data_IF_120338868507
#
_entry.id   IF_120338868507
#
_cell.length_a   1.000
_cell.length_b   1.000
_cell.length_c   1.000
_cell.angle_alpha   90.00
_cell.angle_beta   90.00
_cell.angle_gamma   90.00
#
_symmetry.space_group_name_H-M   'P 1'
#
loop_
_entity.id
_entity.type
_entity.pdbx_description
1 polymer ?
#
# COMPACT_ATOMS: atom_id res chain seq x y z
N UNK A 1 15.51 -33.75 -19.99
CA UNK A 1 15.46 -33.88 -19.03
C UNK A 1 17.33 -33.71 -18.04
N UNK A 2 16.70 -32.30 -17.67
CA UNK A 2 17.98 -31.06 -16.98
C UNK A 2 17.57 -31.74 -15.57
N UNK A 3 18.51 -32.43 -14.36
CA UNK A 3 18.75 -32.82 -13.58
C UNK A 3 18.74 -31.18 -12.55
N UNK A 4 18.11 -31.45 -11.52
CA UNK A 4 18.07 -29.93 -10.71
C UNK A 4 19.11 -30.44 -10.00
N UNK A 5 19.18 -29.14 -9.40
CA UNK A 5 20.95 -29.25 -8.48
C UNK A 5 20.60 -29.16 -7.34
N UNK A 6 21.27 -30.23 -6.86
CA UNK A 6 21.32 -30.51 -5.42
C UNK A 6 22.25 -29.42 -4.68
N UNK A 7 21.74 -29.21 -2.80
CA UNK A 7 22.26 -28.45 -2.04
C UNK A 7 23.15 -29.44 -1.52
N UNK A 8 24.49 -29.68 -0.82
CA UNK A 8 25.38 -30.17 -0.17
C UNK A 8 24.72 -31.55 0.80
N UNK A 9 23.68 -31.38 1.07
CA UNK A 9 22.81 -32.42 1.88
C UNK A 9 22.22 -33.31 1.28
N UNK A 10 21.69 -32.82 0.15
CA UNK A 10 21.07 -34.03 -0.38
C UNK A 10 19.50 -34.09 -0.64
N UNK A 11 19.11 -32.37 0.09
CA UNK A 11 17.75 -31.98 0.37
C UNK A 11 17.15 -31.27 -1.23
N UNK A 12 16.06 -31.54 -1.56
CA UNK A 12 15.70 -30.62 -2.40
C UNK A 12 15.86 -29.04 -2.17
N UNK A 13 16.38 -28.18 -2.55
CA UNK A 13 15.95 -26.63 -2.29
C UNK A 13 14.58 -26.35 -1.95
N UNK A 14 14.41 -25.80 -0.57
CA UNK A 14 13.19 -25.39 -0.20
C UNK A 14 12.43 -24.81 -1.33
N UNK A 15 10.99 -25.30 -2.50
CA UNK A 15 10.48 -24.36 -3.17
C UNK A 15 10.44 -23.18 -2.43
N UNK A 16 10.83 -22.11 -2.85
CA UNK A 16 10.26 -20.62 -2.23
C UNK A 16 8.40 -20.12 -2.22
N UNK A 17 8.16 -21.25 -2.70
CA UNK A 17 6.61 -21.32 -3.28
C UNK A 17 5.85 -21.98 -1.84
N UNK A 18 6.92 -22.73 -1.02
CA UNK A 18 6.23 -23.22 0.37
C UNK A 18 6.06 -21.71 2.04
N UNK A 19 7.23 -21.17 1.84
CA UNK A 19 6.97 -20.22 2.61
C UNK A 19 5.68 -19.81 2.63
N UNK A 20 5.39 -19.29 3.77
CA UNK A 20 3.49 -18.38 3.85
C UNK A 20 4.17 -17.06 3.31
N UNK A 21 3.04 -16.42 2.38
CA UNK A 21 3.25 -14.96 1.85
C UNK A 21 3.63 -14.00 3.07
N UNK A 22 4.05 -12.97 3.20
CA UNK A 22 4.18 -11.96 4.08
C UNK A 22 3.14 -11.41 4.09
N UNK A 23 2.41 -11.34 5.79
CA UNK A 23 1.26 -10.49 6.49
C UNK A 23 2.26 -9.23 6.84
N UNK A 24 2.11 -8.37 6.29
CA UNK A 24 3.60 -6.98 7.20
C UNK A 24 1.99 -6.46 8.24
N UNK A 25 2.57 -6.42 9.70
CA UNK A 25 1.60 -5.56 10.10
C UNK A 25 1.62 -4.01 9.57
N UNK A 26 -0.07 -3.57 9.79
CA UNK A 26 -0.31 -1.97 9.13
C UNK A 26 -1.38 -1.49 10.35
N UNK A 27 -0.71 -0.23 9.95
CA UNK A 27 -1.69 0.70 10.41
C UNK A 27 -2.03 1.74 9.84
N UNK A 28 -3.27 2.81 9.85
CA UNK A 28 -3.66 3.57 9.49
C UNK A 28 -3.91 5.04 9.76
N UNK A 29 -3.29 6.39 9.45
CA UNK A 29 -3.59 7.56 10.11
C UNK A 29 -4.21 8.09 9.25
N UNK A 30 -5.37 8.83 9.26
CA UNK A 30 -6.32 9.63 8.50
C UNK A 30 -6.22 11.11 8.95
N UNK A 31 -5.85 12.14 8.35
CA UNK A 31 -5.45 13.67 9.09
C UNK A 31 -5.74 14.63 7.87
N UNK A 32 -6.29 15.80 8.10
CA UNK A 32 -5.80 16.59 7.32
C UNK A 32 -4.91 16.92 7.31
N UNK A 33 -4.08 17.61 6.44
CA UNK A 33 -2.45 17.63 5.94
C UNK A 33 -2.64 18.97 4.92
N UNK A 34 -1.83 20.19 5.46
CA UNK A 34 -1.37 21.38 5.06
C UNK A 34 -0.40 20.99 4.07
N UNK A 35 -0.28 20.84 2.97
CA UNK A 35 1.33 20.54 2.41
C UNK A 35 1.36 21.80 1.09
N UNK A 36 2.07 22.46 1.81
CA UNK A 36 2.38 23.77 1.27
C UNK A 36 3.77 23.62 -0.42
N UNK A 37 4.44 22.34 -0.29
CA UNK A 37 5.96 22.14 -0.74
C UNK A 37 5.20 20.57 -0.71
N UNK A 38 5.31 20.12 -1.53
CA UNK A 38 5.50 18.64 -2.14
C UNK A 38 6.64 17.81 -1.48
N UNK A 39 7.59 18.32 -1.91
CA UNK A 39 8.85 17.52 -2.13
C UNK A 39 9.24 17.36 -0.64
N UNK A 40 8.88 18.92 0.64
CA UNK A 40 9.19 18.93 1.94
C UNK A 40 8.35 17.71 2.49
N UNK A 41 6.90 17.82 2.35
CA UNK A 41 6.16 16.95 2.90
C UNK A 41 6.57 15.72 3.17
N UNK A 42 7.53 15.22 1.53
CA UNK A 42 7.82 13.69 1.31
C UNK A 42 8.96 13.53 1.94
N UNK A 43 9.73 15.00 2.15
CA UNK A 43 11.09 14.28 2.98
C UNK A 43 10.58 14.25 4.52
N UNK A 44 9.33 15.18 4.90
CA UNK A 44 9.03 14.44 6.35
C UNK A 44 8.61 12.96 6.71
N UNK A 45 7.86 12.72 5.63
CA UNK A 45 7.49 11.34 5.92
C UNK A 45 9.14 10.29 5.26
N UNK A 46 9.86 10.35 4.57
CA UNK A 46 10.98 9.83 4.63
C UNK A 46 11.77 9.76 6.21
N UNK A 47 12.08 11.01 6.67
CA UNK A 47 12.30 11.29 7.86
C UNK A 47 11.48 9.98 8.94
N UNK A 48 10.60 10.14 8.44
CA UNK A 48 9.70 9.16 9.60
C UNK A 48 10.09 7.33 9.17
N UNK A 49 10.33 7.82 8.44
CA UNK A 49 10.37 5.97 7.65
C UNK A 49 11.95 5.91 8.01
N UNK A 50 12.55 6.80 8.04
CA UNK A 50 14.47 6.33 8.19
C UNK A 50 14.31 6.20 9.75
N UNK A 51 13.65 7.02 10.63
CA UNK A 51 13.36 6.07 12.08
C UNK A 51 13.22 5.57 12.58
N UNK A 52 12.03 5.21 11.96
CA UNK A 52 11.14 4.42 12.82
C UNK A 52 11.22 3.00 11.78
N UNK A 53 12.00 2.57 10.70
CA UNK A 53 11.97 1.51 10.09
C UNK A 53 10.69 1.20 9.23
N UNK A 54 9.73 1.73 9.41
CA UNK A 54 8.29 1.35 8.65
C UNK A 54 7.98 1.68 7.46
N UNK A 55 7.54 1.34 6.59
CA UNK A 55 6.68 1.88 5.38
C UNK A 55 6.00 2.98 5.52
N UNK A 56 6.17 3.83 5.29
CA UNK A 56 5.10 5.21 5.03
C UNK A 56 4.67 5.44 3.79
N UNK A 57 4.03 5.74 3.85
CA UNK A 57 3.00 5.70 1.89
C UNK A 57 1.66 6.78 2.50
N UNK A 58 1.55 8.05 2.07
CA UNK A 58 0.31 8.48 1.82
C UNK A 58 -0.36 8.41 0.70
N UNK A 59 -1.61 8.49 1.15
CA UNK A 59 -2.90 8.28 -0.34
C UNK A 59 -4.10 9.71 0.06
N UNK A 60 -4.34 10.53 -0.82
CA UNK A 60 -5.32 11.06 -1.28
C UNK A 60 -6.99 10.53 -0.59
N UNK A 61 -7.36 10.80 1.03
CA UNK A 61 -8.37 10.16 0.77
C UNK A 61 -9.83 10.20 0.12
N UNK A 62 -10.10 10.75 -0.36
CA UNK A 62 -11.06 11.00 -1.35
C UNK A 62 -10.86 9.77 -2.33
N UNK A 63 -9.58 9.03 -2.43
CA UNK A 63 -9.83 7.88 -3.77
C UNK A 63 -9.14 6.64 -2.81
N UNK A 64 -9.62 6.57 -1.44
CA UNK A 64 -9.12 5.57 -0.72
C UNK A 64 -10.53 4.98 -0.50
N UNK A 65 -11.13 3.63 -1.06
CA UNK A 65 -12.41 3.10 -0.65
C UNK A 65 -12.51 2.68 0.52
N UNK A 66 -11.32 1.88 0.83
CA UNK A 66 -11.77 1.01 2.29
C UNK A 66 -10.18 1.11 3.01
N UNK A 67 -10.11 0.46 4.34
CA UNK A 67 -9.08 0.43 5.33
C UNK A 67 -8.26 -1.50 4.68
N UNK A 68 -9.14 -1.97 3.80
CA UNK A 68 -9.10 -3.39 3.67
C UNK A 68 -8.46 -3.26 2.07
N UNK A 69 -8.46 -2.54 1.05
CA UNK A 69 -7.94 -1.38 0.00
C UNK A 69 -6.35 -1.55 0.73
N UNK A 70 -5.63 -0.60 1.30
CA UNK A 70 -4.56 -0.37 1.60
C UNK A 70 -4.29 -1.94 2.29
N UNK A 71 -4.54 -2.66 3.33
CA UNK A 71 -4.14 -3.98 4.05
C UNK A 71 -3.73 -4.78 2.82
N UNK A 72 -4.40 -4.96 1.81
CA UNK A 72 -4.59 -5.90 0.43
C UNK A 72 -3.20 -5.24 -0.25
N UNK A 73 -3.28 -4.35 -0.61
CA UNK A 73 -2.09 -3.58 -0.99
C UNK A 73 -0.53 -3.44 -0.70
N UNK A 74 -0.38 -4.00 0.53
CA UNK A 74 0.65 -3.62 1.55
C UNK A 74 1.04 -5.50 1.40
N UNK A 75 0.01 -6.12 1.47
CA UNK A 75 0.44 -7.42 1.29
C UNK A 75 0.89 -8.36 0.20
N UNK A 76 0.22 -7.41 -0.72
CA UNK A 76 0.70 -7.63 -2.34
C UNK A 76 1.83 -7.27 -2.54
N UNK A 77 2.42 -5.84 -2.02
CA UNK A 77 3.63 -5.47 -2.51
C UNK A 77 4.50 -6.17 -1.58
N UNK A 78 4.91 -6.94 -0.26
CA UNK A 78 5.68 -7.30 0.23
C UNK A 78 5.76 -8.58 -0.09
N UNK A 79 4.60 -9.39 -0.55
CA UNK A 79 4.69 -10.68 -1.48
C UNK A 79 5.40 -10.46 -2.73
N UNK A 80 5.06 -9.58 -3.56
CA UNK A 80 5.83 -9.05 -4.98
C UNK A 80 7.61 -9.10 -4.33
N UNK A 81 7.57 -7.86 -3.30
CA UNK A 81 9.07 -7.89 -3.12
C UNK A 81 9.93 -9.02 -2.24
N UNK A 82 9.08 -10.06 -1.78
CA UNK A 82 9.78 -11.87 -1.74
C UNK A 82 10.01 -12.12 -2.37
N UNK A 83 9.74 -12.33 -3.74
CA UNK A 83 9.27 -12.85 -4.97
C UNK A 83 10.32 -12.67 -5.64
N UNK A 84 11.22 -11.31 -5.70
CA UNK A 84 11.92 -10.19 -6.27
C UNK A 84 11.43 -9.76 -7.67
N UNK A 85 9.89 -9.84 -7.29
CA UNK A 85 8.98 -9.25 -8.78
C UNK A 85 8.68 -7.84 -8.71
N UNK A 86 9.21 -7.23 -7.86
CA UNK A 86 8.29 -5.84 -7.50
C UNK A 86 8.72 -5.15 -8.49
N UNK A 87 7.85 -4.00 -8.60
CA UNK A 87 8.48 -3.42 -9.79
C UNK A 87 9.13 -1.86 -9.53
N UNK A 88 8.98 -1.49 -8.27
CA UNK A 88 9.51 -0.14 -7.20
C UNK A 88 10.80 -0.91 -6.70
N UNK A 89 12.09 -0.21 -6.25
CA UNK A 89 12.60 -0.41 -5.63
C UNK A 89 12.21 0.05 -3.93
N UNK A 90 11.26 1.38 -3.69
CA UNK A 90 10.99 1.33 -2.57
C UNK A 90 9.69 0.58 -2.18
N UNK A 91 9.47 -0.03 -0.90
CA UNK A 91 8.26 -0.35 -0.29
C UNK A 91 6.93 0.29 -0.91
N UNK A 92 7.11 1.44 -0.25
CA UNK A 92 6.09 2.19 -0.35
C UNK A 92 5.74 2.55 -1.20
N UNK A 93 6.38 2.90 -2.75
CA UNK A 93 6.00 3.15 -4.39
C UNK A 93 5.46 1.63 -4.61
N UNK A 94 5.86 0.80 -3.75
CA UNK A 94 5.37 -0.65 -4.39
C UNK A 94 3.82 -0.91 -3.61
N UNK A 95 3.70 -0.83 -2.63
CA UNK A 95 2.33 -0.59 -1.99
C UNK A 95 1.28 0.36 -2.53
N UNK A 96 1.78 1.72 -3.45
CA UNK A 96 1.16 2.01 -4.24
C UNK A 96 0.53 1.91 -5.29
N UNK A 97 1.41 1.30 -6.11
CA UNK A 97 1.39 0.65 -7.32
C UNK A 97 0.09 -0.54 -7.40
N UNK A 98 -0.04 -1.02 -5.86
CA UNK A 98 -0.98 -2.23 -5.91
C UNK A 98 -2.30 -1.77 -5.43
N UNK A 99 -2.11 -0.43 -4.63
CA UNK A 99 -3.46 0.16 -4.16
C UNK A 99 -3.83 1.13 -5.12
N UNK A 100 -3.45 1.55 -6.55
CA UNK A 100 -3.78 1.97 -7.58
C UNK A 100 -3.94 0.86 -8.69
N UNK A 101 -3.87 0.09 -8.37
CA UNK A 101 -4.28 -1.55 -9.43
C UNK A 101 -3.53 -0.74 -10.60
N UNK A 102 -2.12 -0.59 -10.96
CA UNK A 102 -1.63 -0.29 -11.68
C UNK A 102 0.02 -0.16 -11.38
N UNK A 103 0.72 -0.57 -12.42
CA UNK A 103 2.02 -1.14 -13.01
C UNK A 103 2.88 0.44 -13.20
N UNK A 104 1.86 0.94 -13.57
CA UNK A 104 2.97 2.72 -14.22
C UNK A 104 2.73 3.48 -12.91
N UNK A 105 4.09 3.73 -12.67
CA UNK A 105 4.05 4.71 -11.62
C UNK A 105 3.46 6.29 -11.87
N UNK A 106 3.72 6.57 -12.76
CA UNK A 106 3.60 7.82 -13.00
C UNK A 106 1.77 7.71 -13.02
N UNK A 107 1.24 7.00 -13.34
CA UNK A 107 -0.47 6.91 -13.11
C UNK A 107 -0.44 6.10 -11.62
N UNK A 108 0.03 5.74 -10.84
CA UNK A 108 -0.51 5.31 -9.38
C UNK A 108 -0.24 6.43 -8.85
N UNK A 109 1.11 7.45 -8.59
CA UNK A 109 1.28 8.84 -8.06
C UNK A 109 -0.06 9.55 -8.23
N UNK A 110 -0.90 9.77 -8.83
CA UNK A 110 -2.22 10.24 -9.03
C UNK A 110 -3.11 9.78 -7.88
N UNK A 111 -2.86 8.69 -7.17
CA UNK A 111 -3.44 8.45 -6.17
C UNK A 111 -2.82 8.81 -4.53
N UNK A 112 -1.57 9.24 -4.65
CA UNK A 112 -0.93 9.85 -3.55
C UNK A 112 -1.43 10.52 -3.34
N UNK A 113 -0.67 12.10 -2.91
CA UNK A 113 -0.87 13.65 -2.31
C UNK A 113 -0.73 14.57 -3.04
N UNK A 114 -0.96 15.59 -3.34
CA UNK A 114 -0.31 16.50 -3.81
C UNK A 114 -0.15 17.87 -2.86
N UNK A 115 0.05 18.73 -3.26
CA UNK A 115 -0.03 20.37 -2.65
C UNK A 115 -1.34 20.93 -2.50
N UNK A 116 -1.14 21.27 -1.68
CA UNK A 116 -2.66 22.32 -0.84
C UNK A 116 -3.12 21.82 0.60
N UNK A 117 -4.18 21.69 1.18
CA UNK A 117 -4.87 21.54 2.40
C UNK A 117 -5.69 20.18 1.54
N UNK A 118 -5.53 19.17 1.94
CA UNK A 118 -6.49 17.59 1.84
C UNK A 118 -6.27 16.43 3.06
N UNK A 119 -7.29 15.75 2.82
CA UNK A 119 -7.78 15.05 3.86
C UNK A 119 -6.65 13.98 2.89
N UNK A 120 -5.64 13.12 3.62
CA UNK A 120 -5.00 12.11 3.30
C UNK A 120 -5.06 10.40 4.24
N UNK A 121 -4.97 9.75 3.51
CA UNK A 121 -4.81 8.35 4.90
C UNK A 121 -3.05 8.00 4.48
N UNK A 122 -2.30 8.17 6.02
CA UNK A 122 -0.80 7.58 5.69
C UNK A 122 -1.16 6.15 6.11
N UNK A 123 -0.70 5.23 5.56
CA UNK A 123 -0.58 3.65 5.51
C UNK A 123 1.14 3.70 6.30
N UNK A 124 1.16 3.08 7.66
CA UNK A 124 2.56 2.56 7.95
C UNK A 124 2.48 1.42 8.21
N UNK A 125 3.38 0.42 7.63
CA UNK A 125 4.00 -0.47 7.90
C UNK A 125 5.14 -1.20 7.86
N UNK A 126 5.52 -2.41 8.38
CA UNK A 126 6.38 -3.14 9.10
C UNK A 126 6.91 -4.50 7.84
N UNK A 127 7.65 -4.15 7.01
CA UNK A 127 7.93 -4.72 6.22
C UNK A 127 9.80 -5.44 6.59
N UNK A 128 9.92 -5.30 8.04
CA UNK A 128 11.29 -5.78 8.72
C UNK A 128 11.58 -7.60 8.32
N UNK A 129 10.26 -8.20 8.44
CA UNK A 129 10.42 -9.49 8.38
C UNK A 129 10.16 -10.73 6.73
N UNK A 130 10.09 -8.68 5.96
CA UNK A 130 9.68 -9.34 4.40
C UNK A 130 11.20 -9.75 3.71
N UNK A 131 11.57 -10.81 3.32
CA UNK A 131 12.41 -11.09 2.41
C UNK A 131 12.93 -10.13 1.31
N UNK A 132 13.75 -9.66 1.02
CA UNK A 132 14.18 -8.79 0.13
C UNK A 132 13.37 -7.16 0.37
N UNK A 133 13.16 -7.03 1.58
CA UNK A 133 12.91 -5.44 1.58
C UNK A 133 14.05 -4.69 1.82
N UNK A 134 15.19 -5.46 2.87
CA UNK A 134 15.77 -4.72 3.16
C UNK A 134 15.74 -3.87 4.40
N UNK A 135 15.08 -4.16 5.25
CA UNK A 135 14.25 -3.11 5.91
C UNK A 135 14.42 -3.63 7.87
N UNK A 136 14.88 -2.67 8.60
CA UNK A 136 14.65 -3.39 10.01
C UNK A 136 12.98 -3.24 10.44
N UNK A 137 12.99 -4.36 11.57
CA UNK A 137 11.68 -4.24 11.67
C UNK A 137 11.17 -3.27 12.35
N UNK A 138 9.75 -2.41 12.42
CA UNK A 138 9.23 -1.24 12.22
C UNK A 138 8.96 -0.73 13.97
N UNK A 139 9.07 0.45 14.29
CA UNK A 139 8.42 0.52 15.55
C UNK A 139 7.22 1.78 14.59
N UNK A 140 5.90 0.85 14.57
CA UNK A 140 4.66 1.49 14.24
C UNK A 140 4.52 1.99 15.16
N UNK A 141 4.09 2.05 16.88
CA UNK A 141 3.58 3.43 17.39
C UNK A 141 4.27 4.59 17.34
N UNK A 142 6.03 4.01 17.19
CA UNK A 142 6.50 5.60 16.80
C UNK A 142 6.11 6.31 15.30
N UNK A 143 6.03 5.57 14.21
CA UNK A 143 5.34 6.09 13.16
C UNK A 143 4.16 7.06 13.07
N UNK A 144 3.13 6.18 14.16
CA UNK A 144 1.95 6.26 13.95
C UNK A 144 1.67 7.86 14.91
N UNK A 145 2.58 7.85 16.02
CA UNK A 145 2.49 9.36 16.71
C UNK A 145 3.28 10.87 15.45
N UNK A 146 4.07 9.99 14.90
CA UNK A 146 5.39 11.01 14.44
C UNK A 146 3.90 11.90 13.02
N UNK A 147 3.43 10.67 12.53
CA UNK A 147 2.63 11.38 11.00
C UNK A 147 1.43 11.41 11.76
N UNK A 148 0.80 11.67 13.18
CA UNK A 148 -0.49 12.06 13.65
C UNK A 148 0.24 13.98 13.48
N UNK A 149 1.33 14.01 14.28
CA UNK A 149 1.95 15.21 14.51
C UNK A 149 2.23 16.29 13.28
N UNK A 150 2.05 15.50 12.16
CA UNK A 150 2.16 15.96 10.78
C UNK A 150 0.56 16.84 10.47
N UNK A 151 -0.15 15.80 11.42
CA UNK A 151 -1.68 16.18 10.48
C UNK A 151 -2.77 16.57 11.63
N UNK A 152 -3.78 18.20 11.59
CA UNK A 152 -5.08 18.22 11.93
C UNK A 152 -6.21 17.46 12.18
N UNK A 153 -6.01 17.24 13.20
CA UNK A 153 -7.67 16.42 13.66
C UNK A 153 -7.53 14.90 13.27
N UNK A 154 -6.42 14.34 13.33
CA UNK A 154 -5.77 12.96 13.02
C UNK A 154 -6.66 11.88 13.96
N UNK A 155 -6.83 10.58 12.60
CA UNK A 155 -7.31 9.42 13.93
C UNK A 155 -7.00 8.55 13.76
N UNK A 156 -6.45 7.35 13.79
CA UNK A 156 -6.15 6.33 13.83
C UNK A 156 -7.04 5.48 13.38
N UNK A 157 -7.28 4.49 12.50
CA UNK A 157 -8.53 4.33 11.70
C UNK A 157 -8.25 2.13 12.54
N UNK A 158 -9.26 2.01 13.21
CA UNK A 158 -9.41 1.03 13.76
C UNK A 158 -8.74 -0.43 13.08
N UNK A 159 -8.45 -1.76 13.39
CA UNK A 159 -9.02 -3.05 12.71
C UNK A 159 -9.79 -3.13 11.86
N UNK A 160 -10.86 -2.48 12.07
CA UNK A 160 -11.84 -2.56 10.94
C UNK A 160 -12.05 -1.87 9.51
N UNK A 161 -12.82 -1.94 8.64
CA UNK A 161 -12.63 -2.05 7.25
C UNK A 161 -13.93 -0.54 7.26
N UNK A 162 -14.23 0.12 8.27
CA UNK A 162 -14.59 1.94 8.31
C UNK A 162 -13.17 2.40 8.15
N UNK A 163 -13.76 3.53 7.31
CA UNK A 163 -13.20 4.42 7.12
C UNK A 163 -14.25 5.86 7.86
N UNK A 164 -14.01 6.64 8.58
CA UNK A 164 -14.66 7.32 9.23
C UNK A 164 -15.60 8.07 8.65
N UNK A 165 -15.14 8.76 7.23
CA UNK A 165 -15.41 9.60 6.32
C UNK A 165 -15.51 8.74 5.02
N UNK A 166 -16.26 9.08 3.99
CA UNK A 166 -16.43 8.46 2.98
C UNK A 166 -15.55 9.31 1.80
N UNK A 167 -15.29 8.04 0.61
CA UNK A 167 -14.15 8.56 -0.42
C UNK A 167 -15.61 9.09 -1.44
N UNK A 168 -14.63 9.99 -2.19
CA UNK A 168 -15.71 10.40 -3.55
C UNK A 168 -15.87 9.64 -4.61
N UNK A 169 -17.10 9.30 -4.64
CA UNK A 169 -17.53 8.59 -5.96
C UNK A 169 -17.27 8.44 -7.20
N UNK A 170 -17.08 9.76 -7.70
CA UNK A 170 -16.84 10.52 -9.12
C UNK A 170 -15.45 10.61 -9.59
N UNK A 171 -14.47 10.99 -8.30
CA UNK A 171 -13.07 10.99 -8.30
C UNK A 171 -12.94 9.39 -8.79
N UNK A 172 -12.94 8.57 -7.23
CA UNK A 172 -12.99 6.63 -7.86
C UNK A 172 -13.00 6.13 -8.92
N UNK A 173 -14.00 6.53 -9.35
CA UNK A 173 -14.80 5.91 -10.90
C UNK A 173 -13.72 6.44 -11.88
N UNK A 174 -13.83 8.06 -11.88
CA UNK A 174 -12.59 8.99 -12.76
C UNK A 174 -11.29 7.89 -12.71
N UNK A 175 -10.72 7.73 -11.46
CA UNK A 175 -9.52 7.10 -11.34
C UNK A 175 -9.47 5.76 -11.93
N UNK A 176 -9.88 4.69 -11.11
CA UNK A 176 -10.17 3.61 -11.68
C UNK A 176 -10.85 3.28 -12.85
N UNK A 177 -11.29 3.86 -13.68
CA UNK A 177 -11.94 4.31 -14.99
C UNK A 177 -13.23 2.71 -15.12
N UNK A 178 -13.91 2.78 -13.89
CA UNK A 178 -15.13 2.34 -13.11
C UNK A 178 -16.46 2.70 -14.25
N UNK A 179 -16.64 1.91 -14.79
CA UNK A 179 -18.15 2.16 -15.92
C UNK A 179 -19.25 2.30 -15.27
N UNK A 180 -20.30 2.73 -15.57
CA UNK A 180 -21.97 2.28 -15.40
C UNK A 180 -22.10 0.82 -15.76
N UNK A 181 -22.03 0.37 -16.78
CA UNK A 181 -21.87 -0.83 -17.49
C UNK A 181 -21.69 -1.90 -16.08
N UNK A 182 -19.87 -1.72 -15.87
CA UNK A 182 -19.44 -2.51 -15.04
C UNK A 182 -20.05 -2.94 -13.28
N UNK A 183 -20.12 -1.65 -12.73
CA UNK A 183 -21.10 -1.26 -11.44
C UNK A 183 -22.37 -2.18 -11.62
N UNK A 184 -23.10 -2.16 -13.08
CA UNK A 184 -24.37 -2.98 -12.75
C UNK A 184 -24.20 -4.03 -13.42
N UNK A 185 -23.25 -4.83 -14.10
CA UNK A 185 -23.08 -5.66 -13.98
C UNK A 185 -22.25 -6.73 -12.50
N UNK A 186 -21.62 -6.47 -11.82
CA UNK A 186 -20.85 -6.99 -10.71
C UNK A 186 -22.04 -7.03 -9.22
N UNK A 187 -22.21 -8.09 -8.55
CA UNK A 187 -23.21 -8.04 -7.04
C UNK A 187 -22.68 -7.20 -6.33
N UNK A 188 -21.27 -6.60 -6.42
CA UNK A 188 -20.95 -5.73 -5.48
C UNK A 188 -21.00 -4.17 -5.32
N UNK A 189 -19.99 -3.82 -4.62
CA UNK A 189 -20.16 -2.24 -4.64
C UNK A 189 -18.71 -1.66 -5.35
N UNK A 190 -18.48 -0.10 -5.86
CA UNK A 190 -17.52 0.31 -6.25
C UNK A 190 -16.01 -0.16 -5.10
N UNK A 191 -16.50 -0.66 -3.72
CA UNK A 191 -15.21 -0.50 -3.28
C UNK A 191 -15.12 -2.11 -3.57
N UNK A 192 -15.85 -3.20 -3.77
CA UNK A 192 -15.33 -4.50 -4.40
C UNK A 192 -15.02 -4.81 -5.68
N UNK A 193 -15.52 -3.61 -7.16
CA UNK A 193 -14.47 -3.55 -7.82
C UNK A 193 -12.97 -3.18 -7.44
N UNK A 194 -13.00 -1.67 -6.59
CA UNK A 194 -11.47 -1.00 -6.47
C UNK A 194 -10.74 -2.15 -6.19
N UNK A 195 -10.81 -3.49 -4.72
CA UNK A 195 -10.38 -4.44 -4.55
C UNK A 195 -10.08 -5.40 -5.16
N UNK A 196 -10.99 -5.70 -6.26
CA UNK A 196 -10.65 -6.24 -7.13
C UNK A 196 -9.40 -5.86 -7.89
N UNK A 197 -9.54 -5.00 -8.57
CA UNK A 197 -8.22 -4.07 -9.35
C UNK A 197 -6.78 -4.07 -8.51
N UNK A 198 -7.10 -4.07 -7.17
CA UNK A 198 -5.99 -4.42 -6.14
C UNK A 198 -5.36 -5.88 -6.28
N UNK A 199 -6.46 -6.94 -6.23
CA UNK A 199 -5.90 -7.98 -6.11
C UNK A 199 -5.57 -8.62 -7.71
N UNK A 200 -6.24 -8.46 -8.47
CA UNK A 200 -5.72 -9.03 -9.80
C UNK A 200 -4.77 -8.07 -10.78
N UNK A 201 -3.72 -7.20 -9.59
CA UNK A 201 -3.18 -6.97 -10.68
C UNK A 201 -1.45 -7.61 -11.24
N UNK A 202 -1.48 -9.07 -10.37
CA UNK A 202 -0.25 -9.82 -10.95
C UNK A 202 -1.08 -10.87 -11.49
N UNK A 203 -2.41 -11.38 -11.59
CA UNK A 203 -3.02 -11.77 -13.24
C UNK A 203 -2.69 -11.41 -14.27
N UNK A 204 -2.40 -9.73 -14.20
CA UNK A 204 -2.66 -9.26 -15.68
C UNK A 204 -1.62 -8.77 -15.84
N UNK A 205 0.04 -9.53 -15.34
CA UNK A 205 1.07 -9.45 -16.04
C UNK A 205 1.26 -9.79 -17.74
#
# INVERSE_FOLDING_TARGET
MTDPAVDADGEPAPDVDDEPAPEPAVRLVRGTFAIDDLDAFLADLDGVAEETGAVVQAFDADLVVSATQLREAARLAARSIARGEAVARDPGVEVLLYAAGRRQIDRALELGVSEGEQTAVVLVADFGDVPGADRPAADLDGAVEAVRELAVGSTETPDGDVLDAAFDEGRVREFYAVTDRELAATNGDLADVVRERVALLDVEK
#
